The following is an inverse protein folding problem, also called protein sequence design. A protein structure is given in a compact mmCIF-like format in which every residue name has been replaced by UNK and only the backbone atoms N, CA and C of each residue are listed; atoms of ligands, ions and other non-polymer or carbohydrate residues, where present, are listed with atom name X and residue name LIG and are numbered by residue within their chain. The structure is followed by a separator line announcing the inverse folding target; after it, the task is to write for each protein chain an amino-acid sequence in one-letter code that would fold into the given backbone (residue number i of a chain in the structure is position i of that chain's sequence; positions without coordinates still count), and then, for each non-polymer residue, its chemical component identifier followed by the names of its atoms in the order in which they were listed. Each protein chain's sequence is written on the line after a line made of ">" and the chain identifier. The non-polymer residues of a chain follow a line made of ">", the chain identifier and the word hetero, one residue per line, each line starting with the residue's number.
data_IF_963838175782
#
_entry.id   IF_963838175782
#
_cell.length_a   1.000
_cell.length_b   1.000
_cell.length_c   1.000
_cell.angle_alpha   90.00
_cell.angle_beta   90.00
_cell.angle_gamma   90.00
#
_symmetry.space_group_name_H-M   'P 1'
#
loop_
_entity.id
_entity.type
_entity.pdbx_description
1 polymer ?
#
# COMPACT_ATOMS: atom_id res chain seq x y z
N UNK A 1 -33.30 15.07 1.10
CA UNK A 1 -31.25 14.98 1.68
C UNK A 1 -30.75 13.91 1.56
N UNK A 2 -29.14 14.05 1.30
CA UNK A 2 -28.61 13.12 1.09
C UNK A 2 -27.48 12.77 2.66
N UNK A 3 -27.58 11.24 2.87
CA UNK A 3 -26.94 10.85 3.88
C UNK A 3 -25.75 10.47 3.30
N UNK A 4 -24.41 11.03 3.76
CA UNK A 4 -22.79 9.77 3.52
C UNK A 4 -22.11 10.33 4.99
N UNK A 5 -22.17 8.98 5.14
CA UNK A 5 -21.50 9.13 6.27
C UNK A 5 -20.72 8.03 7.04
N UNK A 6 -20.03 8.04 7.47
CA UNK A 6 -18.63 6.36 8.08
C UNK A 6 -18.99 6.29 9.34
N UNK A 7 -19.45 4.71 9.64
CA UNK A 7 -20.04 4.46 11.34
C UNK A 7 -18.96 2.96 11.31
N UNK A 8 -18.64 3.22 12.38
CA UNK A 8 -17.56 1.95 13.04
C UNK A 8 -18.79 0.73 13.07
N UNK A 9 -18.87 -0.69 12.62
CA UNK A 9 -19.88 -1.97 12.89
C UNK A 9 -19.07 -2.77 12.96
N UNK A 10 -19.92 -3.79 13.29
CA UNK A 10 -19.22 -5.30 14.42
C UNK A 10 -19.58 -6.27 13.30
N UNK A 11 -18.31 -6.77 12.64
CA UNK A 11 -18.69 -7.56 11.83
C UNK A 11 -19.09 -9.25 12.41
N UNK A 12 -19.77 -10.45 12.08
CA UNK A 12 -19.98 -11.45 12.41
C UNK A 12 -19.08 -12.45 13.36
N UNK A 13 -17.59 -12.14 13.08
CA UNK A 13 -16.33 -12.19 13.72
C UNK A 13 -16.35 -11.99 14.83
N UNK A 14 -17.32 -10.46 15.72
CA UNK A 14 -17.02 -9.56 16.36
C UNK A 14 -15.72 -8.04 16.42
N UNK A 15 -15.38 -8.10 15.35
CA UNK A 15 -14.14 -7.16 14.61
C UNK A 15 -15.20 -5.68 14.18
N UNK A 16 -14.53 -4.71 14.81
CA UNK A 16 -14.83 -3.51 14.38
C UNK A 16 -14.54 -2.96 13.11
N UNK A 17 -15.19 -3.20 11.77
CA UNK A 17 -15.31 -2.57 10.72
C UNK A 17 -15.63 -0.90 10.48
N UNK A 18 -14.80 -0.77 9.21
CA UNK A 18 -15.60 0.92 9.08
C UNK A 18 -16.35 0.94 8.02
N UNK A 19 -17.09 1.27 8.10
CA UNK A 19 -18.33 1.77 6.82
C UNK A 19 -18.41 2.64 6.13
N UNK A 20 -19.09 3.20 4.79
CA UNK A 20 -19.38 4.24 4.27
C UNK A 20 -21.07 3.90 3.98
N UNK A 21 -21.82 4.53 4.69
CA UNK A 21 -23.19 4.54 4.56
C UNK A 21 -23.35 5.86 3.38
N UNK A 22 -24.00 5.87 2.31
CA UNK A 22 -24.32 6.51 1.35
C UNK A 22 -26.15 6.66 0.55
N UNK A 23 -26.75 7.68 0.83
CA UNK A 23 -27.87 7.08 1.00
C UNK A 23 -29.03 8.48 0.65
N UNK A 24 -30.06 8.59 -0.06
CA UNK A 24 -30.99 9.32 -0.53
C UNK A 24 -32.16 8.60 -0.63
N UNK A 25 -33.14 9.77 0.32
CA UNK A 25 -34.66 9.64 0.44
C UNK A 25 -35.60 9.81 -0.36
N UNK A 26 -36.02 9.57 -0.79
CA UNK A 26 -36.82 9.68 -1.69
C UNK A 26 -38.59 9.90 -1.45
N UNK A 27 -38.90 11.43 -1.27
CA UNK A 27 -40.51 11.56 -1.17
C UNK A 27 -41.20 11.19 -2.05
N UNK A 28 -42.73 10.85 -1.22
CA UNK A 28 -44.45 10.93 -1.70
C UNK A 28 -44.07 12.06 -2.75
N UNK A 29 -45.80 12.37 -3.17
CA UNK A 29 -46.64 13.41 -4.38
C UNK A 29 -46.80 14.47 -3.12
N UNK A 30 -46.72 13.83 -1.76
CA UNK A 30 -46.86 14.65 -0.40
C UNK A 30 -46.01 15.26 0.48
N UNK A 31 -44.60 15.21 -0.40
CA UNK A 31 -43.00 15.53 0.66
C UNK A 31 -43.04 14.49 1.80
N UNK A 32 -43.65 13.74 2.14
CA UNK A 32 -43.02 12.38 2.78
C UNK A 32 -42.40 11.52 2.72
N UNK A 33 -41.44 11.48 3.20
CA UNK A 33 -40.30 9.61 2.82
C UNK A 33 -40.84 8.28 2.81
N UNK A 34 -41.05 8.10 1.16
CA UNK A 34 -41.36 7.16 0.68
C UNK A 34 -40.56 5.96 0.58
N UNK A 35 -39.21 6.25 0.30
CA UNK A 35 -38.10 5.05 0.09
C UNK A 35 -37.08 5.78 0.40
N UNK A 36 -35.53 4.95 0.78
CA UNK A 36 -34.62 5.29 1.30
C UNK A 36 -33.88 4.54 0.28
N UNK A 37 -33.13 4.67 -0.89
CA UNK A 37 -32.12 3.82 -1.66
C UNK A 37 -30.72 4.46 -0.81
N UNK A 38 -30.09 3.40 -1.12
CA UNK A 38 -28.66 3.53 -0.15
C UNK A 38 -27.43 2.44 -1.14
N UNK A 39 -26.50 2.75 -0.56
CA UNK A 39 -25.40 1.88 -0.53
C UNK A 39 -24.46 1.92 0.89
N UNK A 40 -24.32 0.60 1.53
CA UNK A 40 -23.25 0.30 2.62
C UNK A 40 -21.77 -0.14 1.65
N UNK A 41 -20.83 0.53 2.19
CA UNK A 41 -19.67 -0.31 1.29
C UNK A 41 -18.26 -0.01 2.76
N UNK A 42 -17.98 -1.44 2.66
CA UNK A 42 -16.53 -1.17 3.52
C UNK A 42 -15.56 -0.35 2.98
N UNK A 43 -14.75 0.41 4.14
CA UNK A 43 -14.29 1.32 3.82
C UNK A 43 -12.49 1.00 4.17
N UNK A 44 -12.80 -0.22 5.19
CA UNK A 44 -11.37 -1.10 5.37
C UNK A 44 -10.56 -1.47 4.01
N UNK A 45 -11.57 -1.84 2.81
CA UNK A 45 -10.33 -2.05 1.92
C UNK A 45 -10.02 -0.84 0.82
N UNK A 46 -10.65 0.63 1.34
CA UNK A 46 -10.39 1.24 0.50
C UNK A 46 -8.62 2.05 1.64
N UNK A 47 -8.76 1.77 2.43
CA UNK A 47 -8.22 2.11 4.12
C UNK A 47 -6.98 1.10 3.58
N UNK A 48 -6.76 -0.01 3.77
CA UNK A 48 -5.65 -0.60 3.31
C UNK A 48 -5.05 -1.01 1.79
N UNK A 49 -5.67 -0.67 0.90
CA UNK A 49 -5.03 -1.00 -0.47
C UNK A 49 -4.90 0.92 -1.14
N UNK A 50 -3.68 0.80 -2.00
CA UNK A 50 -3.53 2.43 -2.69
C UNK A 50 -4.67 1.64 -4.03
N UNK A 51 -4.95 3.05 -4.22
CA UNK A 51 -5.86 3.23 -5.32
C UNK A 51 -5.44 2.94 -6.54
N UNK A 52 -4.63 3.08 -6.97
CA UNK A 52 -3.76 2.94 -8.18
C UNK A 52 -3.37 1.32 -8.68
N UNK A 53 -2.10 0.66 -7.85
CA UNK A 53 -1.61 -0.36 -7.79
C UNK A 53 -2.53 -1.24 -7.48
N UNK A 54 -3.32 -1.10 -6.33
CA UNK A 54 -4.02 -2.30 -5.80
C UNK A 54 -3.10 -2.94 -4.75
N UNK A 55 -1.93 -2.98 -4.66
CA UNK A 55 -1.21 -3.11 -3.02
C UNK A 55 -1.74 -3.01 -2.15
N UNK A 56 -1.29 -3.24 -0.76
CA UNK A 56 -1.43 -2.51 0.32
C UNK A 56 -0.63 -1.49 0.48
N UNK A 57 -1.47 -0.54 1.36
CA UNK A 57 -1.13 0.27 1.62
C UNK A 57 0.39 0.51 2.71
N UNK A 58 0.59 1.99 3.04
CA UNK A 58 1.07 2.43 3.99
C UNK A 58 0.73 2.15 5.77
N UNK A 59 -0.58 2.09 5.48
CA UNK A 59 -1.50 2.04 6.68
C UNK A 59 -1.14 0.19 7.08
N UNK A 60 -1.46 -0.68 5.88
CA UNK A 60 -1.41 -2.09 6.07
C UNK A 60 -0.16 -2.32 6.64
N UNK A 61 0.96 -1.62 5.63
CA UNK A 61 2.36 -1.98 5.97
C UNK A 61 2.79 -2.03 7.32
N UNK A 62 2.25 -0.95 8.14
CA UNK A 62 2.00 -0.63 9.50
C UNK A 62 1.72 -1.53 10.32
N UNK A 63 0.51 -1.77 10.14
CA UNK A 63 0.10 -3.11 11.06
C UNK A 63 0.26 -4.57 10.80
N UNK A 64 0.71 -4.80 9.53
CA UNK A 64 1.94 -5.90 9.14
C UNK A 64 3.22 -5.67 10.11
N UNK A 65 3.42 -5.12 9.90
CA UNK A 65 5.09 -4.63 11.15
C UNK A 65 4.98 -5.28 12.26
N UNK A 66 3.75 -4.35 12.64
CA UNK A 66 3.39 -4.63 14.22
C UNK A 66 3.10 -5.84 14.96
N UNK A 67 2.26 -6.71 13.68
CA UNK A 67 1.82 -7.81 14.23
C UNK A 67 2.59 -9.25 14.20
N UNK A 68 3.29 -9.01 12.92
CA UNK A 68 3.82 -10.61 11.95
C UNK A 68 5.30 -10.10 11.89
N UNK A 69 6.05 -8.39 11.69
CA UNK A 69 7.36 -8.91 10.81
C UNK A 69 8.24 -8.32 12.22
N UNK A 70 7.63 -7.51 12.94
CA UNK A 70 8.64 -7.25 14.56
C UNK A 70 9.42 -8.56 15.38
N UNK A 71 8.16 -9.38 15.35
CA UNK A 71 8.86 -10.78 15.94
C UNK A 71 9.64 -12.24 15.33
N UNK A 72 9.49 -11.51 13.73
CA UNK A 72 10.11 -12.56 13.16
C UNK A 72 12.05 -12.63 13.41
N UNK A 73 12.26 -11.00 13.60
CA UNK A 73 14.19 -11.45 13.85
C UNK A 73 15.05 -11.66 12.88
N UNK A 74 14.00 -11.86 11.46
CA UNK A 74 15.07 -12.48 10.51
C UNK A 74 14.47 -11.77 9.37
N UNK A 75 15.26 -11.81 8.05
CA UNK A 75 15.40 -11.19 6.89
C UNK A 75 15.53 -9.59 6.55
N UNK A 76 14.96 -8.96 5.79
CA UNK A 76 15.41 -7.47 5.44
C UNK A 76 13.86 -6.83 4.87
N UNK A 77 13.81 -5.85 5.00
CA UNK A 77 13.00 -4.60 4.08
C UNK A 77 13.86 -3.92 3.36
N UNK A 78 13.34 -3.66 2.12
CA UNK A 78 13.57 -3.38 1.15
C UNK A 78 12.48 -1.91 0.82
N UNK A 79 13.17 -0.64 0.78
CA UNK A 79 12.32 0.35 0.78
C UNK A 79 12.80 0.84 -0.83
N UNK A 80 12.16 0.97 -2.14
CA UNK A 80 12.13 1.41 -3.40
C UNK A 80 11.08 2.26 -3.95
N UNK A 81 11.92 3.45 -4.38
CA UNK A 81 11.87 4.64 -5.05
C UNK A 81 11.98 4.37 -6.71
N UNK A 82 10.87 4.92 -7.56
CA UNK A 82 11.13 4.70 -8.64
C UNK A 82 12.16 6.67 -8.90
N UNK A 83 12.96 6.19 -9.48
CA UNK A 83 13.95 7.64 -9.79
C UNK A 83 13.29 8.65 -10.51
N UNK A 84 13.41 10.34 -10.28
CA UNK A 84 13.17 11.16 -11.02
C UNK A 84 11.71 11.26 -11.50
N UNK A 85 10.55 11.21 -10.70
CA UNK A 85 9.19 10.41 -11.46
C UNK A 85 8.42 12.21 -11.71
N UNK A 86 9.38 13.31 -11.52
CA UNK A 86 8.86 14.71 -12.13
C UNK A 86 9.43 14.58 -13.07
N UNK A 87 10.32 14.12 -14.10
CA UNK A 87 11.07 14.09 -15.31
C UNK A 87 10.11 13.01 -15.92
N UNK A 88 9.66 11.64 -15.74
CA UNK A 88 8.99 11.03 -16.51
C UNK A 88 7.11 11.30 -16.71
N UNK A 89 6.50 12.57 -15.55
CA UNK A 89 5.80 12.66 -15.80
C UNK A 89 5.89 13.90 -16.77
N UNK A 90 6.49 15.11 -17.03
CA UNK A 90 7.30 15.79 -17.53
C UNK A 90 7.19 15.21 -18.90
N UNK A 91 7.55 14.32 -19.22
CA UNK A 91 8.36 13.88 -20.75
C UNK A 91 7.20 13.34 -21.25
N UNK A 92 6.42 12.77 -20.55
CA UNK A 92 5.52 11.43 -21.27
C UNK A 92 4.40 11.53 -20.79
N UNK A 93 4.25 12.72 -19.97
CA UNK A 93 2.60 12.87 -19.16
C UNK A 93 2.61 12.05 -17.99
N UNK A 94 1.14 12.66 -16.93
CA UNK A 94 0.58 11.53 -15.94
C UNK A 94 -0.04 10.36 -16.47
N UNK A 95 -0.41 10.01 -17.20
CA UNK A 95 -0.86 8.58 -17.50
C UNK A 95 0.37 7.63 -17.60
N UNK A 96 1.74 8.16 -18.19
CA UNK A 96 2.61 7.29 -18.48
C UNK A 96 3.39 6.82 -17.10
N UNK A 97 3.60 8.36 -16.22
CA UNK A 97 3.80 7.97 -14.91
C UNK A 97 3.09 6.56 -13.88
N UNK A 98 1.67 7.22 -14.31
CA UNK A 98 0.84 5.97 -13.68
C UNK A 98 1.32 4.58 -14.47
N UNK A 99 1.93 4.51 -15.27
CA UNK A 99 1.85 3.10 -15.71
C UNK A 99 3.26 2.67 -15.62
N UNK A 100 4.20 3.42 -15.26
CA UNK A 100 5.51 3.05 -14.19
C UNK A 100 4.86 2.63 -13.28
N UNK A 101 4.61 3.39 -12.34
CA UNK A 101 3.93 3.23 -11.29
C UNK A 101 3.30 1.74 -11.10
N UNK A 102 2.27 1.51 -11.98
CA UNK A 102 1.68 0.11 -12.04
C UNK A 102 2.43 -0.99 -12.51
N UNK A 103 3.76 -0.45 -13.06
CA UNK A 103 4.46 -2.04 -13.75
C UNK A 103 5.19 -2.43 -12.90
N UNK A 104 6.06 -1.50 -11.71
CA UNK A 104 6.68 -1.20 -10.66
C UNK A 104 6.04 -2.39 -9.97
N UNK A 105 4.72 -1.79 -9.90
CA UNK A 105 3.76 -2.72 -8.75
C UNK A 105 3.93 -4.26 -8.99
N UNK A 106 3.63 -4.36 -10.29
CA UNK A 106 3.70 -5.75 -10.77
C UNK A 106 5.13 -6.44 -10.44
N UNK A 107 5.79 -6.20 -10.71
CA UNK A 107 7.20 -6.45 -10.90
C UNK A 107 7.62 -6.86 -10.04
N UNK A 108 7.13 -5.83 -8.67
CA UNK A 108 7.55 -6.27 -7.02
C UNK A 108 6.48 -7.47 -6.58
N UNK A 109 4.85 -7.78 -7.02
CA UNK A 109 4.57 -8.80 -6.69
C UNK A 109 5.10 -9.98 -6.94
N UNK A 110 5.42 -10.07 -8.59
CA UNK A 110 6.22 -11.33 -8.85
C UNK A 110 7.73 -11.93 -8.15
N UNK A 111 8.25 -11.02 -7.62
CA UNK A 111 9.16 -11.46 -6.50
C UNK A 111 9.00 -11.69 -4.96
N UNK A 112 7.60 -10.72 -4.60
CA UNK A 112 7.32 -11.56 -3.00
C UNK A 112 5.76 -11.84 -2.96
N UNK A 113 5.61 -12.18 -2.21
CA UNK A 113 4.01 -12.39 -2.36
C UNK A 113 3.43 -11.45 -1.79
N UNK A 114 1.89 -11.51 -2.28
CA UNK A 114 1.44 -10.25 -2.17
C UNK A 114 1.24 -9.40 -0.60
N UNK A 115 1.58 -10.37 0.08
CA UNK A 115 1.31 -9.86 1.46
C UNK A 115 2.97 -9.50 2.11
N UNK A 116 3.62 -9.37 1.66
CA UNK A 116 4.81 -8.84 1.69
C UNK A 116 5.58 -7.71 1.01
N UNK A 117 4.53 -6.89 0.32
CA UNK A 117 4.78 -5.89 -0.20
C UNK A 117 3.52 -4.83 -0.59
N UNK A 118 4.24 -3.77 -0.15
CA UNK A 118 3.45 -2.38 0.21
C UNK A 118 3.44 -1.16 -0.38
N UNK A 119 2.86 -0.68 -1.41
CA UNK A 119 2.82 0.79 -1.69
C UNK A 119 2.60 1.90 -0.85
N UNK A 120 4.06 2.61 -0.32
CA UNK A 120 4.20 3.38 0.65
C UNK A 120 3.55 4.63 0.50
N UNK A 121 4.07 5.10 -0.32
CA UNK A 121 3.86 6.68 -0.52
C UNK A 121 4.40 7.06 -2.81
N UNK A 122 3.50 7.79 -3.19
CA UNK A 122 3.73 8.74 -4.19
C UNK A 122 4.37 7.59 -5.12
N UNK A 123 5.58 7.45 -5.67
CA UNK A 123 6.39 6.53 -6.23
C UNK A 123 7.25 5.76 -5.60
N UNK A 124 7.04 5.60 -3.95
CA UNK A 124 7.64 4.82 -3.12
C UNK A 124 6.84 2.86 -2.57
N UNK A 125 7.96 2.38 -2.71
CA UNK A 125 7.23 0.89 -2.34
C UNK A 125 7.95 -0.12 -1.37
N UNK A 126 7.31 -0.53 0.23
CA UNK A 126 8.48 -1.44 0.37
C UNK A 126 7.90 -2.90 0.43
N UNK A 127 9.32 -3.38 0.67
CA UNK A 127 9.04 -5.09 0.66
C UNK A 127 10.00 -5.95 1.98
N UNK A 128 9.36 -7.15 1.96
CA UNK A 128 9.71 -7.39 3.37
C UNK A 128 10.33 -8.75 2.04
N UNK A 129 11.81 -9.17 2.24
CA UNK A 129 12.72 -10.07 1.70
C UNK A 129 12.79 -11.07 2.92
N UNK A 130 12.41 -12.48 3.06
CA UNK A 130 12.43 -13.31 3.68
C UNK A 130 14.29 -14.09 2.84
N UNK A 131 15.22 -13.68 3.43
CA UNK A 131 16.38 -14.11 2.75
C UNK A 131 17.52 -13.64 4.01
N UNK A 132 18.35 -14.74 4.03
CA UNK A 132 19.44 -15.07 4.92
C UNK A 132 20.85 -13.57 5.01
N UNK A 133 20.90 -12.99 3.97
CA UNK A 133 22.05 -12.27 3.42
C UNK A 133 21.88 -10.60 3.00
N UNK A 134 22.52 -10.11 2.79
CA UNK A 134 22.58 -8.71 2.46
C UNK A 134 22.94 -8.61 0.81
N UNK A 135 23.45 -9.97 0.29
CA UNK A 135 24.13 -9.92 -0.59
C UNK A 135 23.09 -10.85 -1.43
N UNK A 136 22.02 -11.70 -0.76
CA UNK A 136 20.77 -11.84 -1.91
C UNK A 136 19.84 -10.53 -2.00
N UNK A 137 19.81 -9.77 -0.98
CA UNK A 137 18.88 -8.99 -1.55
C UNK A 137 18.97 -7.86 -2.37
N UNK A 138 21.09 -7.94 -2.78
CA UNK A 138 21.23 -7.07 -3.64
C UNK A 138 21.43 -7.88 -5.05
N UNK A 139 21.16 -8.63 -4.84
CA UNK A 139 20.89 -9.65 -6.44
C UNK A 139 19.21 -9.49 -6.90
N UNK A 140 18.23 -9.49 -5.81
CA UNK A 140 17.32 -9.09 -5.94
C UNK A 140 17.09 -7.58 -6.47
N UNK A 141 17.64 -6.75 -6.06
CA UNK A 141 17.42 -5.08 -6.22
C UNK A 141 18.18 -5.37 -8.09
N UNK A 142 18.83 -5.99 -7.83
CA UNK A 142 20.03 -5.98 -9.39
C UNK A 142 18.69 -6.45 -10.82
N UNK A 143 18.13 -7.40 -10.61
CA UNK A 143 17.25 -8.66 -10.84
C UNK A 143 15.71 -7.20 -11.39
N UNK A 144 15.33 -6.38 -10.15
CA UNK A 144 14.39 -5.48 -10.34
C UNK A 144 14.66 -4.53 -11.27
N UNK A 145 15.93 -4.24 -11.20
CA UNK A 145 16.18 -2.69 -11.85
C UNK A 145 16.40 -3.28 -13.44
N UNK A 146 16.64 -4.74 -13.28
CA UNK A 146 16.83 -5.31 -14.83
C UNK A 146 15.75 -5.32 -15.40
N UNK A 147 14.48 -5.47 -15.19
CA UNK A 147 13.39 -6.06 -15.54
C UNK A 147 12.67 -4.60 -15.44
N UNK A 148 13.33 -3.58 -14.71
CA UNK A 148 12.33 -2.28 -15.22
C UNK A 148 13.08 -1.44 -16.06
N UNK A 149 14.36 -1.63 -16.56
CA UNK A 149 15.31 -1.13 -17.84
C UNK A 149 14.59 -0.85 -18.71
N UNK A 150 14.65 0.24 -19.34
CA UNK A 150 14.08 0.96 -20.74
C UNK A 150 12.53 1.64 -20.44
N UNK A 151 12.46 1.54 -18.79
CA UNK A 151 11.17 1.73 -18.82
C UNK A 151 11.16 2.87 -17.35
N UNK A 152 12.07 2.97 -16.24
CA UNK A 152 12.16 3.61 -15.54
C UNK A 152 13.61 2.79 -14.71
N UNK A 153 14.28 3.81 -13.78
CA UNK A 153 15.11 2.70 -12.92
C UNK A 153 14.46 3.14 -10.88
N UNK A 154 14.95 2.70 -10.14
CA UNK A 154 14.90 2.91 -8.78
C UNK A 154 16.04 2.44 -7.57
N UNK A 155 15.94 3.21 -6.88
CA UNK A 155 16.72 3.74 -6.00
C UNK A 155 16.39 2.77 -4.49
N UNK A 156 17.10 2.06 -3.96
CA UNK A 156 16.62 1.59 -2.64
C UNK A 156 17.21 1.93 -1.70
N UNK A 157 16.70 1.95 0.14
CA UNK A 157 17.17 1.62 1.20
C UNK A 157 16.88 0.17 1.49
N UNK A 158 18.08 -0.53 2.06
CA UNK A 158 17.92 -1.86 2.44
C UNK A 158 18.32 -1.91 3.97
N UNK A 159 17.26 -2.59 4.87
CA UNK A 159 17.58 -2.41 6.21
C UNK A 159 16.94 -4.06 6.94
N UNK A 160 18.06 -4.81 7.50
CA UNK A 160 17.28 -5.84 8.39
C UNK A 160 16.56 -5.53 9.51
N UNK A 161 15.78 -6.53 9.29
CA UNK A 161 14.86 -6.88 10.09
C UNK A 161 15.27 -7.35 11.66
N UNK A 162 15.40 -6.72 12.72
CA UNK A 162 15.98 -7.19 13.62
C UNK A 162 15.47 -6.57 15.12
N UNK A 163 15.31 -7.16 15.59
CA UNK A 163 14.06 -6.49 16.59
C UNK A 163 14.81 -5.54 17.43
N UNK A 164 15.92 -5.59 17.60
CA UNK A 164 16.77 -4.35 18.66
C UNK A 164 17.04 -3.07 17.59
N UNK A 165 17.02 -3.20 16.54
CA UNK A 165 16.98 -1.98 15.66
C UNK A 165 15.91 -0.99 15.89
N UNK A 166 15.09 -1.65 16.10
CA UNK A 166 13.68 -0.70 15.71
C UNK A 166 12.74 -0.56 17.27
N UNK A 167 12.97 0.32 18.05
CA UNK A 167 12.24 1.00 19.32
C UNK A 167 10.86 0.53 19.09
N UNK A 168 10.16 1.00 17.60
CA UNK A 168 8.86 0.71 17.36
C UNK A 168 8.84 0.90 15.79
N UNK A 169 7.16 0.71 14.96
CA UNK A 169 7.46 0.34 13.86
C UNK A 169 7.49 1.97 12.53
N UNK A 170 7.55 2.97 13.34
CA UNK A 170 8.22 4.30 12.33
C UNK A 170 9.67 4.35 12.68
N UNK A 171 10.45 3.75 13.25
CA UNK A 171 11.52 3.67 13.32
C UNK A 171 12.61 2.92 12.03
N UNK A 172 11.27 1.72 11.47
CA UNK A 172 12.43 0.90 10.74
C UNK A 172 11.73 1.79 9.18
N UNK A 173 10.93 2.39 9.38
CA UNK A 173 10.39 3.14 7.97
C UNK A 173 11.40 4.37 7.79
N UNK A 174 11.97 5.08 8.86
CA UNK A 174 12.61 6.03 9.10
C UNK A 174 14.13 6.06 8.70
N UNK A 175 14.20 5.00 9.11
CA UNK A 175 15.69 4.76 9.30
C UNK A 175 16.08 3.87 7.73
N UNK A 176 15.10 3.68 6.60
CA UNK A 176 14.87 3.20 5.21
C UNK A 176 14.54 4.15 4.61
N UNK A 177 14.30 5.55 4.57
CA UNK A 177 14.11 6.61 3.57
C UNK A 177 15.08 7.09 3.11
N UNK A 178 15.23 6.94 2.01
CA UNK A 178 16.28 7.64 0.98
C UNK A 178 16.64 8.80 0.49
#
# INVERSE_FOLDING_TARGET
>A
MVHDMNYRWVNRQGDVVWINCRGKVINDDKGKPFVMIGRVSDTALRYLYHPLTKLFNKNKMLLDLKKDFMERNRGYFMFAGIDNPGSINLRHGRNYGDEAIKKCARIFEDYVTLNNVWHVENNCFAMYLDVDSREEVQKIYEKLNKKLMGFCTISAGIVPNRKQMFGDENNLYDCAEI
#
